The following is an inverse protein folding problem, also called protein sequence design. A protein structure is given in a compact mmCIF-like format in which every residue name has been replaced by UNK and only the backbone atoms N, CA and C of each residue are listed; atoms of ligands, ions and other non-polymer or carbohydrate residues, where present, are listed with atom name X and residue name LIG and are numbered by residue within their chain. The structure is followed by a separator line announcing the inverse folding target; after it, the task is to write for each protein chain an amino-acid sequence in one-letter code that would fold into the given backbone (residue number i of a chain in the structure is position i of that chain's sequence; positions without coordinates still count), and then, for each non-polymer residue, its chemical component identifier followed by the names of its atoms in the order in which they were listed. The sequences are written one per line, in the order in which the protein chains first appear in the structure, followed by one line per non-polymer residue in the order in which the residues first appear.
data_IF_638025629502
#
_entry.id   IF_638025629502
#
_cell.length_a   1.000
_cell.length_b   1.000
_cell.length_c   1.000
_cell.angle_alpha   90.00
_cell.angle_beta   90.00
_cell.angle_gamma   90.00
#
_symmetry.space_group_name_H-M   'P 1'
#
loop_
_entity.id
_entity.type
_entity.pdbx_description
1 polymer ?
#
# COMPACT_ATOMS: atom_id res chain seq x y z
N UNK A 1 -17.95 -18.66 -18.23
CA UNK A 1 -17.29 -18.59 -17.30
C UNK A 1 -16.76 -16.92 -16.95
N UNK A 2 -16.78 -16.30 -15.72
CA UNK A 2 -16.78 -14.82 -15.74
C UNK A 2 -15.34 -14.28 -15.44
N UNK A 3 -14.34 -13.51 -16.04
CA UNK A 3 -13.55 -13.36 -16.11
C UNK A 3 -13.17 -12.50 -14.21
N UNK A 4 -12.32 -13.32 -13.96
CA UNK A 4 -12.23 -12.49 -12.73
C UNK A 4 -11.97 -10.41 -12.84
N UNK A 5 -12.59 -10.29 -11.69
CA UNK A 5 -12.26 -8.30 -12.23
C UNK A 5 -11.07 -7.78 -12.38
N UNK A 6 -9.85 -8.43 -11.69
CA UNK A 6 -8.33 -8.24 -11.75
C UNK A 6 -7.59 -9.13 -12.51
N UNK A 7 -6.50 -8.34 -12.94
CA UNK A 7 -5.49 -9.01 -13.68
C UNK A 7 -4.40 -10.05 -12.91
N UNK A 8 -4.11 -9.14 -11.38
CA UNK A 8 -3.35 -9.76 -10.43
C UNK A 8 -3.63 -9.50 -9.09
N UNK A 9 -2.90 -10.14 -8.10
CA UNK A 9 -3.68 -10.66 -6.85
C UNK A 9 -2.13 -10.17 -6.53
N UNK A 10 -2.07 -9.00 -5.28
CA UNK A 10 -0.93 -8.88 -4.51
C UNK A 10 -0.86 -9.29 -2.85
N UNK A 11 0.00 -9.67 -2.79
CA UNK A 11 -0.44 -9.91 -0.93
C UNK A 11 0.63 -8.42 -0.22
N UNK A 12 -0.22 -7.69 0.67
CA UNK A 12 0.55 -6.40 1.30
C UNK A 12 0.32 -6.63 2.47
N UNK A 13 1.56 -6.42 3.70
CA UNK A 13 1.20 -6.24 5.14
C UNK A 13 1.42 -5.03 5.49
N UNK A 14 0.36 -4.83 6.77
CA UNK A 14 0.57 -3.56 7.34
C UNK A 14 1.39 -3.83 8.85
N UNK A 15 2.72 -3.53 8.77
CA UNK A 15 3.66 -3.87 9.96
C UNK A 15 4.12 -2.35 10.88
N UNK A 16 4.20 -2.44 12.08
CA UNK A 16 4.14 -1.21 13.08
C UNK A 16 3.68 -1.56 14.19
N UNK A 17 4.58 -0.63 15.69
CA UNK A 17 3.75 -0.75 16.40
C UNK A 17 2.26 -0.22 17.05
N UNK A 18 2.10 -0.98 18.19
CA UNK A 18 0.58 -0.67 18.62
C UNK A 18 0.42 0.42 18.59
N UNK A 19 -0.77 0.76 18.59
CA UNK A 19 -1.93 2.09 18.04
C UNK A 19 -1.43 2.82 17.41
N UNK A 20 0.01 2.99 16.11
CA UNK A 20 0.15 3.54 15.02
C UNK A 20 -0.65 3.47 14.16
N UNK A 21 -1.84 3.10 14.16
CA UNK A 21 -3.21 3.11 13.52
C UNK A 21 -3.05 2.54 11.83
N UNK A 22 -2.39 1.27 11.96
CA UNK A 22 -2.31 0.02 11.04
C UNK A 22 -4.09 -0.02 10.76
N UNK A 23 -4.76 -0.71 11.29
CA UNK A 23 -6.13 -1.31 11.30
C UNK A 23 -6.47 0.10 10.60
N UNK A 24 -6.74 1.32 11.23
CA UNK A 24 -7.70 2.25 11.00
C UNK A 24 -7.08 2.70 9.45
N UNK A 25 -5.62 2.61 8.99
CA UNK A 25 -5.28 2.51 7.65
C UNK A 25 -6.48 1.68 6.76
N UNK A 26 -6.06 0.49 7.33
CA UNK A 26 -6.62 -0.38 6.38
C UNK A 26 -8.05 -0.59 6.21
N UNK A 27 -8.66 -0.48 7.44
CA UNK A 27 -10.41 -0.05 7.50
C UNK A 27 -10.61 1.48 6.31
N UNK A 28 -9.89 2.39 6.62
CA UNK A 28 -10.05 3.46 5.70
C UNK A 28 -9.96 3.28 4.21
N UNK A 29 -8.82 2.63 3.51
CA UNK A 29 -8.91 1.99 2.52
C UNK A 29 -9.72 1.31 1.86
N UNK A 30 -10.54 -0.02 2.82
CA UNK A 30 -11.75 -0.69 1.95
C UNK A 30 -12.96 -0.28 2.62
N UNK A 31 -12.90 0.54 3.26
CA UNK A 31 -14.15 0.99 3.69
C UNK A 31 -14.80 2.56 3.42
N UNK A 32 -13.84 3.26 3.60
CA UNK A 32 -13.98 4.55 3.11
C UNK A 32 -14.14 5.71 4.87
N UNK A 33 -14.53 4.58 6.08
CA UNK A 33 -14.75 5.10 7.22
C UNK A 33 -13.75 4.82 8.46
N UNK A 34 -13.72 5.82 9.26
CA UNK A 34 -12.60 5.84 10.31
C UNK A 34 -13.40 5.76 11.85
N UNK A 35 -13.46 4.91 12.26
CA UNK A 35 -13.58 4.30 13.65
C UNK A 35 -12.93 5.06 14.75
N UNK A 36 -13.39 5.64 15.67
CA UNK A 36 -12.39 6.69 17.26
C UNK A 36 -11.96 5.38 17.81
N UNK A 37 -12.79 4.47 18.19
CA UNK A 37 -12.69 3.17 19.32
C UNK A 37 -12.64 2.04 18.13
N UNK A 38 -11.13 1.67 18.07
CA UNK A 38 -10.67 0.40 17.75
C UNK A 38 -10.07 -0.67 18.76
N UNK A 39 -10.74 -1.70 18.83
CA UNK A 39 -10.19 -2.78 19.84
C UNK A 39 -8.66 -3.12 19.32
N UNK A 40 -7.68 -2.97 20.16
CA UNK A 40 -6.90 -3.78 19.46
C UNK A 40 -6.54 -4.89 18.83
N UNK A 41 -5.81 -5.05 17.84
CA UNK A 41 -6.18 -6.08 16.72
C UNK A 41 -5.55 -7.10 17.27
N UNK A 42 -6.15 -8.13 17.65
CA UNK A 42 -5.90 -9.63 18.35
C UNK A 42 -5.85 -10.86 16.83
N UNK A 43 -4.81 -10.57 16.65
CA UNK A 43 -3.97 -11.25 15.63
C UNK A 43 -4.00 -10.44 13.85
N UNK A 44 -4.88 -11.28 13.11
CA UNK A 44 -4.98 -10.47 11.46
C UNK A 44 -5.97 -10.57 10.98
N UNK A 45 -6.36 -8.79 10.81
CA UNK A 45 -7.47 -8.77 10.06
C UNK A 45 -7.21 -8.92 8.41
N UNK A 46 -8.84 -9.59 7.67
CA UNK A 46 -8.01 -9.26 6.24
C UNK A 46 -9.11 -8.06 5.60
N UNK A 47 -8.62 -7.24 4.82
CA UNK A 47 -9.05 -6.20 3.84
C UNK A 47 -9.22 -7.10 2.48
N UNK A 48 -9.49 -6.37 1.30
CA UNK A 48 -9.43 -6.71 0.21
C UNK A 48 -9.48 -5.34 -0.87
N UNK A 49 -8.96 -4.81 -1.66
CA UNK A 49 -9.63 -3.48 -2.65
C UNK A 49 -8.99 -3.80 -4.25
N UNK A 50 -9.11 -3.67 -4.95
CA UNK A 50 -9.47 -3.94 -6.20
C UNK A 50 -8.77 -2.61 -6.77
N UNK A 51 -7.33 -2.13 -7.33
CA UNK A 51 -7.00 -0.80 -7.64
C UNK A 51 -6.32 -0.89 -8.94
N UNK A 52 -6.55 0.25 -9.78
CA UNK A 52 -5.93 0.00 -11.22
C UNK A 52 -4.70 0.20 -10.91
N UNK A 53 -3.85 -0.28 -12.00
CA UNK A 53 -2.22 -0.57 -12.24
C UNK A 53 -1.68 -0.43 -13.60
N UNK A 54 -0.74 0.27 -13.66
CA UNK A 54 -0.40 0.44 -15.01
C UNK A 54 -0.54 1.85 -15.73
N UNK A 55 -0.32 2.25 -16.98
CA UNK A 55 -0.85 3.40 -17.59
C UNK A 55 -2.00 2.66 -18.23
N UNK A 56 -3.04 3.82 -18.54
CA UNK A 56 -2.94 4.76 -18.50
C UNK A 56 -3.16 5.22 -17.07
N UNK A 57 -3.05 5.00 -15.67
CA UNK A 57 -3.32 5.18 -14.65
C UNK A 57 -2.01 5.88 -14.11
N UNK A 58 -0.97 5.21 -14.52
CA UNK A 58 0.70 5.91 -13.96
C UNK A 58 1.04 7.14 -14.37
N UNK A 59 0.21 7.43 -15.73
CA UNK A 59 0.35 8.52 -16.66
C UNK A 59 -0.34 9.28 -15.47
N UNK A 60 -0.94 9.09 -14.93
CA UNK A 60 -1.72 10.32 -13.79
C UNK A 60 -1.29 10.52 -12.30
N UNK A 61 -0.40 9.70 -12.42
CA UNK A 61 0.13 9.32 -11.15
C UNK A 61 1.47 9.99 -11.14
N UNK A 62 2.11 10.31 -12.13
CA UNK A 62 3.24 10.81 -12.29
C UNK A 62 3.37 12.63 -13.05
N UNK A 63 2.24 12.81 -13.43
CA UNK A 63 1.89 13.87 -14.16
C UNK A 63 1.24 15.20 -13.69
N UNK A 64 2.17 15.23 -11.87
CA UNK A 64 1.74 16.53 -11.14
C UNK A 64 2.76 17.65 -11.90
N UNK A 65 2.61 18.51 -13.26
CA UNK A 65 2.77 19.77 -13.42
C UNK A 65 2.14 20.59 -14.43
N UNK A 66 1.54 21.49 -14.20
CA UNK A 66 1.03 22.85 -14.84
C UNK A 66 -0.43 22.47 -15.50
N UNK A 67 -1.47 23.18 -15.10
CA UNK A 67 -2.93 23.60 -15.70
C UNK A 67 -2.33 24.39 -16.96
N UNK A 68 -3.73 23.91 -17.81
CA UNK A 68 -3.19 24.93 -18.83
C UNK A 68 -3.71 26.04 -18.59
N UNK A 69 -2.56 26.36 -19.36
CA UNK A 69 -1.91 28.61 -19.25
C UNK A 69 -2.98 29.05 -20.35
N UNK A 70 -4.08 29.79 -20.21
CA UNK A 70 -4.56 30.57 -21.34
C UNK A 70 -3.95 31.54 -21.63
N UNK A 71 -3.74 31.29 -23.15
CA UNK A 71 -2.66 32.49 -23.74
C UNK A 71 -3.55 33.80 -24.06
N UNK A 72 -3.21 35.00 -23.78
CA UNK A 72 -3.58 36.44 -24.15
C UNK A 72 -2.84 36.39 -25.86
N UNK A 73 -3.90 36.68 -26.66
CA UNK A 73 -3.33 37.18 -28.06
C UNK A 73 -2.73 38.39 -27.78
N UNK A 74 -2.11 38.55 -28.71
CA UNK A 74 -0.90 39.49 -29.36
C UNK A 74 -0.31 39.28 -30.98
N UNK A 75 -0.24 40.18 -31.41
CA UNK A 75 0.00 40.24 -33.19
C UNK A 75 1.20 40.78 -33.23
N UNK A 76 2.00 40.38 -34.07
CA UNK A 76 3.31 41.10 -34.43
C UNK A 76 4.28 40.23 -35.34
N UNK A 77 4.15 40.19 -37.25
CA UNK A 77 4.70 40.25 -38.27
C UNK A 77 6.42 40.21 -38.10
N UNK A 78 7.19 39.22 -38.14
CA UNK A 78 8.14 39.73 -39.60
C UNK A 78 9.14 38.27 -39.84
N UNK A 79 9.45 38.52 -40.99
CA UNK A 79 10.23 37.14 -41.55
C UNK A 79 11.89 37.18 -41.03
N UNK A 80 12.26 35.73 -41.44
CA UNK A 80 13.38 35.46 -41.46
C UNK A 80 13.79 33.87 -41.68
N UNK A 81 13.72 33.29 -42.81
CA UNK A 81 14.06 32.05 -42.98
C UNK A 81 15.22 31.40 -42.64
N UNK A 82 15.55 30.18 -42.56
CA UNK A 82 16.59 29.08 -42.66
C UNK A 82 16.44 27.73 -41.96
N UNK A 83 16.82 26.61 -42.39
CA UNK A 83 16.11 25.53 -42.58
C UNK A 83 15.74 24.60 -41.55
N UNK A 84 14.94 23.61 -40.77
CA UNK A 84 14.48 23.31 -40.00
C UNK A 84 15.43 22.12 -39.55
N UNK A 85 16.59 21.87 -37.88
CA UNK A 85 16.98 20.37 -37.79
C UNK A 85 16.23 19.45 -37.65
N UNK A 86 16.29 18.68 -38.47
CA UNK A 86 15.52 17.33 -38.12
C UNK A 86 14.35 16.73 -36.87
N UNK A 87 13.30 16.74 -37.71
CA UNK A 87 12.19 15.96 -36.82
C UNK A 87 12.88 14.87 -35.64
N UNK A 88 12.43 14.87 -34.94
CA UNK A 88 12.77 13.89 -33.89
C UNK A 88 11.09 12.60 -34.91
N UNK A 89 11.96 11.39 -34.48
CA UNK A 89 10.68 10.44 -34.78
C UNK A 89 9.27 10.73 -34.29
N UNK A 90 7.99 10.75 -34.75
CA UNK A 90 6.74 10.85 -34.53
C UNK A 90 6.81 9.90 -33.52
N UNK A 91 5.49 9.70 -32.85
CA UNK A 91 5.27 8.58 -31.91
C UNK A 91 4.45 8.15 -32.24
N UNK A 92 4.74 6.61 -32.68
CA UNK A 92 3.84 5.17 -33.03
C UNK A 92 2.56 5.21 -32.34
N UNK A 93 1.17 5.12 -32.88
CA UNK A 93 0.01 5.00 -32.45
C UNK A 93 0.31 4.16 -31.11
N UNK A 94 0.32 4.63 -30.09
CA UNK A 94 0.29 3.37 -28.70
C UNK A 94 -1.39 2.97 -29.32
N UNK A 95 -1.04 1.08 -28.89
CA UNK A 95 -1.49 0.96 -28.50
C UNK A 95 -2.66 1.14 -27.31
N UNK A 96 -4.11 1.31 -27.58
CA UNK A 96 -4.83 1.48 -26.43
C UNK A 96 -4.49 0.54 -25.38
N UNK A 97 -3.77 1.23 -24.45
CA UNK A 97 -3.31 0.80 -23.57
C UNK A 97 -4.50 0.01 -22.12
N UNK A 98 -4.90 -1.02 -22.02
CA UNK A 98 -5.76 -1.73 -21.56
C UNK A 98 -5.20 -1.46 -20.23
N UNK A 99 -6.16 -0.87 -19.37
CA UNK A 99 -6.56 -0.62 -17.98
C UNK A 99 -5.91 -2.10 -17.24
N UNK A 100 -5.28 -2.34 -16.59
CA UNK A 100 -4.97 -3.56 -15.76
C UNK A 100 -5.61 -3.14 -14.57
N UNK A 101 -6.13 -4.13 -13.47
CA UNK A 101 -6.41 -4.13 -12.24
C UNK A 101 -5.55 -5.05 -11.23
N UNK A 102 -5.20 -4.76 -10.28
CA UNK A 102 -4.48 -5.60 -8.94
C UNK A 102 -5.40 -5.36 -8.05
N UNK A 103 -5.62 -6.56 -7.61
CA UNK A 103 -6.41 -6.59 -6.17
C UNK A 103 -5.00 -7.22 -5.05
N UNK A 104 -4.99 -6.05 -4.06
CA UNK A 104 -4.38 -6.08 -2.74
C UNK A 104 -5.07 -6.67 -1.92
N UNK A 105 -4.26 -7.65 -1.43
CA UNK A 105 -4.89 -8.43 -0.50
C UNK A 105 -4.04 -8.03 0.58
N UNK A 106 -4.89 -7.12 1.73
CA UNK A 106 -4.41 -6.46 2.84
C UNK A 106 -4.45 -7.54 4.08
N UNK A 107 -2.66 -7.47 4.58
CA UNK A 107 -2.76 -8.54 5.90
C UNK A 107 -2.59 -7.19 6.83
N UNK A 108 -3.60 -7.00 8.28
CA UNK A 108 -3.61 -6.27 9.29
C UNK A 108 -3.12 -6.93 10.25
N UNK A 109 -1.97 -6.06 10.64
CA UNK A 109 -1.17 -7.31 11.71
C UNK A 109 -1.39 -6.75 12.89
N UNK A 110 -1.22 -7.08 14.42
CA UNK A 110 -1.07 -6.78 15.54
C UNK A 110 0.24 -6.35 15.96
N UNK A 111 0.25 -5.03 16.44
CA UNK A 111 1.63 -3.94 16.21
C UNK A 111 2.03 -4.64 17.75
N UNK A 112 1.14 -5.43 18.87
CA UNK A 112 1.59 -6.14 20.01
C UNK A 112 3.20 -6.96 20.09
N UNK A 113 4.44 -6.41 20.53
CA UNK A 113 5.52 -7.08 20.75
C UNK A 113 5.38 -9.38 21.27
N UNK A 114 4.08 -9.20 22.28
CA UNK A 114 3.51 -10.37 22.18
C UNK A 114 3.43 -11.26 21.41
N UNK A 115 2.65 -10.51 19.88
CA UNK A 115 2.63 -11.14 19.24
C UNK A 115 3.20 -11.45 17.95
N UNK A 116 4.47 -10.93 17.78
CA UNK A 116 5.69 -10.95 17.33
C UNK A 116 5.78 -12.18 16.56
N UNK A 117 5.63 -13.39 17.25
CA UNK A 117 6.19 -14.60 16.52
C UNK A 117 4.74 -15.28 15.70
N UNK A 118 3.70 -14.55 15.96
CA UNK A 118 2.03 -15.10 14.70
C UNK A 118 2.63 -14.04 13.95
N UNK A 119 2.90 -12.46 14.25
CA UNK A 119 2.76 -12.08 12.66
C UNK A 119 3.98 -12.03 11.63
N UNK A 120 5.18 -12.79 12.46
CA UNK A 120 6.44 -13.23 11.22
C UNK A 120 5.34 -14.33 10.48
N UNK A 121 4.88 -15.37 10.47
CA UNK A 121 4.32 -15.91 10.07
C UNK A 121 3.55 -15.28 8.40
N UNK A 122 2.81 -13.90 8.28
CA UNK A 122 2.01 -13.64 7.13
C UNK A 122 3.21 -12.67 6.80
N UNK A 123 4.48 -12.56 7.12
CA UNK A 123 5.43 -12.08 6.09
C UNK A 123 5.78 -13.15 4.88
N UNK A 124 6.08 -14.18 4.86
CA UNK A 124 5.98 -15.26 4.28
C UNK A 124 4.76 -14.80 2.50
N UNK A 125 5.39 -14.46 1.53
CA UNK A 125 5.16 -14.52 0.31
C UNK A 125 4.41 -13.17 0.48
N UNK A 126 4.51 -11.92 0.77
CA UNK A 126 4.20 -10.88 1.14
C UNK A 126 5.17 -9.99 -0.53
N UNK A 127 4.51 -9.27 -1.05
CA UNK A 127 4.92 -8.86 -2.12
C UNK A 127 5.19 -6.93 -1.68
N UNK A 128 4.37 -6.68 -1.27
CA UNK A 128 4.53 -5.51 -0.74
C UNK A 128 4.51 -5.45 0.93
N UNK A 129 4.80 -4.15 1.83
CA UNK A 129 4.60 -4.05 3.02
C UNK A 129 4.45 -2.68 3.24
N UNK A 130 3.66 -2.54 4.50
CA UNK A 130 3.45 -0.81 5.05
C UNK A 130 4.11 -1.00 5.93
N UNK A 131 5.04 0.19 6.29
CA UNK A 131 6.02 0.15 7.77
C UNK A 131 5.43 1.31 7.80
N UNK A 132 4.31 1.39 9.07
CA UNK A 132 3.50 2.25 9.84
C UNK A 132 3.91 2.61 11.25
N UNK A 133 4.42 3.90 11.04
CA UNK A 133 4.68 4.43 12.42
C UNK A 133 4.01 6.06 12.61
N UNK A 134 4.17 6.39 14.34
CA UNK A 134 3.00 7.36 14.71
C UNK A 134 3.79 8.91 14.51
N UNK A 135 3.58 9.90 13.75
CA UNK A 135 4.24 10.85 14.01
C UNK A 135 4.24 11.60 15.21
N UNK A 136 3.09 11.20 16.08
CA UNK A 136 3.14 12.05 17.48
C UNK A 136 3.89 11.34 17.96
N UNK A 137 4.67 9.99 17.81
CA UNK A 137 5.48 9.02 19.28
C UNK A 137 6.40 8.59 18.66
N UNK A 138 8.11 9.59 18.96
CA UNK A 138 8.70 9.10 18.27
C UNK A 138 9.49 7.96 18.39
N UNK A 139 9.29 7.00 19.78
CA UNK A 139 9.41 5.70 20.27
C UNK A 139 8.94 4.62 18.62
N UNK A 140 7.74 4.88 18.63
CA UNK A 140 6.74 4.48 16.87
C UNK A 140 8.24 4.11 16.19
N UNK A 141 8.90 5.51 15.86
CA UNK A 141 9.44 5.69 14.73
C UNK A 141 11.34 4.82 15.15
N UNK A 142 11.53 4.59 16.51
CA UNK A 142 12.62 4.02 16.33
C UNK A 142 12.65 2.50 16.21
N UNK A 143 11.56 2.05 16.34
CA UNK A 143 11.49 0.95 16.65
C UNK A 143 10.93 -0.04 14.82
N UNK A 144 10.98 0.96 13.77
CA UNK A 144 10.64 0.90 12.32
C UNK A 144 11.91 0.15 11.71
N UNK A 145 12.86 0.47 12.86
CA UNK A 145 14.32 -0.21 11.99
C UNK A 145 14.12 -1.74 12.48
N UNK A 146 13.28 -2.32 13.60
CA UNK A 146 13.75 -3.66 13.81
C UNK A 146 12.58 -4.28 13.25
N UNK A 147 11.01 -3.62 12.81
CA UNK A 147 10.06 -4.25 12.20
C UNK A 147 10.61 -3.77 10.76
N UNK A 148 11.64 -3.65 9.97
CA UNK A 148 12.39 -3.46 8.74
C UNK A 148 12.98 -4.53 8.84
N UNK A 149 14.16 -4.82 9.69
CA UNK A 149 14.75 -5.91 9.85
C UNK A 149 14.77 -7.34 9.82
N UNK A 150 12.96 -7.34 10.96
CA UNK A 150 12.62 -8.36 10.96
C UNK A 150 11.72 -8.92 9.92
N UNK A 151 11.10 -7.96 8.64
CA UNK A 151 10.57 -8.25 7.60
C UNK A 151 11.35 -8.94 6.35
N UNK A 152 12.80 -8.32 6.47
CA UNK A 152 13.79 -8.84 5.54
C UNK A 152 14.21 -10.11 5.27
N UNK A 153 13.89 -10.43 7.10
CA UNK A 153 14.87 -11.88 7.31
C UNK A 153 13.50 -12.99 6.86
N UNK A 154 12.42 -12.56 6.53
CA UNK A 154 11.19 -13.77 6.29
C UNK A 154 10.64 -13.32 4.99
N UNK A 155 10.44 -12.24 4.44
CA UNK A 155 10.04 -11.47 3.51
C UNK A 155 10.53 -12.29 2.09
N UNK A 156 10.00 -11.78 0.95
CA UNK A 156 10.54 -12.02 -0.37
C UNK A 156 11.88 -11.23 -0.57
N UNK A 157 12.81 -11.35 -1.27
CA UNK A 157 13.86 -10.17 -1.69
C UNK A 157 13.23 -9.04 -2.17
N UNK A 158 12.73 -9.23 -2.66
CA UNK A 158 11.80 -7.82 -3.84
C UNK A 158 11.16 -7.65 -3.50
N UNK A 159 10.62 -7.20 -1.96
CA UNK A 159 9.34 -7.07 -1.29
C UNK A 159 9.41 -5.62 -1.32
N UNK A 160 8.59 -4.59 -1.53
CA UNK A 160 8.26 -3.24 -1.89
C UNK A 160 7.60 -3.02 -0.35
N UNK A 161 8.86 -2.06 0.05
CA UNK A 161 8.33 -1.33 1.51
C UNK A 161 8.21 -0.02 1.11
N UNK A 162 6.92 0.42 1.66
CA UNK A 162 6.77 1.74 1.60
C UNK A 162 6.36 2.80 3.55
N UNK A 163 6.98 3.17 3.67
CA UNK A 163 7.49 4.13 4.87
C UNK A 163 6.04 5.02 5.21
N UNK A 164 5.43 4.76 5.96
CA UNK A 164 4.07 5.50 6.63
C UNK A 164 4.05 6.16 7.65
N UNK A 165 3.99 7.59 7.97
CA UNK A 165 4.16 8.40 8.71
C UNK A 165 2.13 8.72 9.25
N UNK A 166 1.71 7.64 10.16
CA UNK A 166 0.11 7.96 10.32
C UNK A 166 0.15 9.12 11.08
N UNK A 167 -1.41 9.72 11.18
CA UNK A 167 -1.64 10.83 11.89
C UNK A 167 -0.95 12.49 11.92
N UNK A 168 -0.88 12.22 10.78
CA UNK A 168 -0.56 13.75 9.84
C UNK A 168 -2.15 14.59 10.39
N UNK A 169 -2.89 14.37 10.88
CA UNK A 169 -3.51 15.30 11.37
C UNK A 169 -3.56 16.17 12.73
N UNK A 170 -2.54 15.29 13.22
CA UNK A 170 -2.15 15.80 14.49
C UNK A 170 -0.95 17.06 14.86
N UNK A 171 -0.15 16.36 13.60
CA UNK A 171 1.03 17.18 13.05
C UNK A 171 0.99 18.40 12.48
N UNK A 172 -0.44 19.26 12.21
CA UNK A 172 -0.59 20.06 11.75
C UNK A 172 -0.71 21.39 12.66
N UNK A 173 0.00 22.32 12.55
CA UNK A 173 -0.07 23.68 12.98
C UNK A 173 -1.26 24.13 12.87
N UNK A 174 -1.80 24.05 14.34
CA UNK A 174 -3.05 25.09 14.32
C UNK A 174 -3.15 26.21 13.38
N UNK A 175 -4.65 26.19 12.61
CA UNK A 175 -4.74 27.47 11.49
C UNK A 175 -5.37 28.20 13.03
N UNK A 176 -4.88 29.74 12.77
CA UNK A 176 -4.90 30.59 13.65
C UNK A 176 -6.51 31.55 13.92
N UNK A 177 -7.03 30.69 13.49
CA UNK A 177 -8.62 30.92 13.32
C UNK A 177 -9.53 30.27 14.76
N UNK A 178 -9.26 29.20 15.09
CA UNK A 178 -10.00 28.32 16.00
C UNK A 178 -9.43 28.29 17.33
N UNK A 179 -9.69 29.89 17.53
CA UNK A 179 -9.23 30.05 19.46
C UNK A 179 -10.59 28.98 20.65
N UNK A 180 -10.36 27.77 20.50
CA UNK A 180 -11.02 27.04 21.30
C UNK A 180 -10.71 25.28 20.69
N UNK A 181 -9.93 25.00 20.50
CA UNK A 181 -9.43 23.78 20.10
C UNK A 181 -7.80 23.64 20.39
N UNK A 182 -7.33 23.96 21.03
CA UNK A 182 -5.76 23.87 21.54
C UNK A 182 -5.18 22.58 20.94
N UNK A 183 -4.98 22.28 19.28
CA UNK A 183 -4.34 21.82 18.83
C UNK A 183 -2.58 21.90 19.20
N UNK A 184 -2.28 21.18 19.61
CA UNK A 184 -0.57 21.71 20.22
C UNK A 184 0.09 20.53 18.85
N UNK A 185 0.86 20.95 18.24
CA UNK A 185 1.23 20.32 17.26
C UNK A 185 1.87 19.26 17.72
N UNK A 186 1.65 18.30 17.79
CA UNK A 186 2.35 16.58 18.88
C UNK A 186 3.70 16.46 18.02
N UNK A 187 4.15 16.42 16.77
CA UNK A 187 4.67 16.06 15.40
C UNK A 187 6.10 16.16 16.36
N UNK A 188 6.57 14.88 17.10
CA UNK A 188 7.98 14.41 17.35
C UNK A 188 9.15 14.02 16.16
N UNK A 189 8.38 14.00 14.78
CA UNK A 189 9.26 13.20 13.64
C UNK A 189 8.98 14.29 12.31
N UNK A 190 10.62 14.66 12.15
CA UNK A 190 9.92 15.26 11.13
C UNK A 190 10.06 14.34 9.84
N UNK A 191 9.78 15.15 8.38
CA UNK A 191 9.36 14.98 7.38
C UNK A 191 11.07 13.89 6.74
N UNK A 192 11.74 15.25 6.82
CA UNK A 192 13.27 15.26 6.40
C UNK A 192 13.54 13.91 7.19
N UNK A 193 13.61 13.52 8.41
CA UNK A 193 14.29 12.01 9.44
C UNK A 193 13.98 10.86 8.88
N UNK A 194 12.84 11.20 8.51
CA UNK A 194 12.06 9.78 8.09
C UNK A 194 12.14 9.41 6.67
N UNK A 195 12.19 10.40 5.08
CA UNK A 195 12.75 10.48 4.16
C UNK A 195 14.17 9.81 3.77
N UNK A 196 15.32 10.43 4.81
CA UNK A 196 16.39 9.90 5.36
C UNK A 196 16.55 8.56 5.52
N UNK A 197 15.86 8.45 6.81
CA UNK A 197 15.58 7.07 7.11
C UNK A 197 15.15 6.27 6.07
N UNK A 198 14.23 6.31 5.05
CA UNK A 198 13.98 5.73 4.28
C UNK A 198 14.74 5.53 3.46
N UNK A 199 15.81 6.59 2.60
CA UNK A 199 16.75 6.38 1.66
C UNK A 199 17.56 5.56 2.54
N UNK A 200 18.34 5.78 3.45
CA UNK A 200 19.35 4.53 3.81
C UNK A 200 19.13 3.15 3.89
N UNK A 201 17.98 2.62 4.48
CA UNK A 201 17.74 1.72 4.64
C UNK A 201 17.01 1.04 3.08
N UNK A 202 16.91 1.66 1.82
CA UNK A 202 16.51 1.28 0.67
C UNK A 202 14.99 0.63 0.78
N UNK A 203 14.68 1.54 1.25
CA UNK A 203 12.73 1.52 1.70
C UNK A 203 12.08 2.71 0.27
N UNK A 204 11.58 1.85 -0.45
CA UNK A 204 10.92 2.56 -1.57
C UNK A 204 10.71 4.45 -1.58
N UNK A 205 9.59 4.66 -0.75
CA UNK A 205 9.52 6.27 -0.34
C UNK A 205 8.96 6.22 0.74
N UNK A 206 8.90 7.15 1.05
CA UNK A 206 8.08 7.95 2.63
C UNK A 206 6.45 8.72 2.21
N UNK A 207 5.87 8.66 2.84
CA UNK A 207 4.09 9.28 2.73
C UNK A 207 3.67 9.14 4.05
N UNK A 208 3.38 10.62 4.71
CA UNK A 208 2.51 11.10 5.62
C UNK A 208 0.58 11.09 5.14
N UNK A 209 0.40 9.84 5.89
CA UNK A 209 -0.69 9.79 5.85
C UNK A 209 -1.90 10.03 7.20
N UNK A 210 -3.40 10.42 7.34
CA UNK A 210 -4.36 10.20 8.16
C UNK A 210 -5.10 9.59 7.86
N UNK A 211 -5.45 8.72 8.91
CA UNK A 211 -6.41 7.74 8.74
C UNK A 211 -8.26 8.09 9.24
N UNK A 212 -7.93 9.76 10.03
CA UNK A 212 -8.98 9.98 10.01
C UNK A 212 -9.50 11.16 9.10
N UNK A 213 -8.57 12.01 8.40
CA UNK A 213 -9.24 12.93 7.26
C UNK A 213 -9.18 12.01 5.80
N UNK A 214 -8.22 10.60 5.94
CA UNK A 214 -8.52 9.70 4.89
C UNK A 214 -7.43 10.75 3.97
N UNK A 215 -6.39 11.91 4.02
CA UNK A 215 -5.53 12.59 3.44
C UNK A 215 -4.46 11.34 3.03
N UNK A 216 -3.71 11.23 2.05
CA UNK A 216 -3.09 10.33 1.29
C UNK A 216 -2.82 8.88 1.60
N UNK A 217 -3.58 8.23 2.26
CA UNK A 217 -4.23 6.75 2.70
C UNK A 217 -4.15 6.14 1.47
N UNK A 218 -5.06 6.35 0.63
CA UNK A 218 -4.94 5.61 -0.83
C UNK A 218 -4.08 5.71 -1.57
N UNK A 219 -3.42 6.90 -1.62
CA UNK A 219 -1.63 7.51 -2.46
C UNK A 219 -0.64 6.40 -1.70
N UNK A 220 -0.62 5.92 -0.80
CA UNK A 220 -0.20 5.42 -0.12
C UNK A 220 0.19 3.48 -0.68
N UNK A 221 -0.81 2.96 -0.15
CA UNK A 221 -1.48 2.07 -1.22
C UNK A 221 -0.99 1.48 -2.58
N UNK A 222 -1.55 2.63 -3.50
CA UNK A 222 -1.75 2.60 -4.62
C UNK A 222 0.31 2.79 -5.28
N UNK A 223 0.85 3.47 -4.31
CA UNK A 223 2.35 3.56 -4.79
C UNK A 223 3.01 2.77 -4.53
N UNK A 224 2.66 1.27 -3.78
CA UNK A 224 3.12 0.11 -3.30
C UNK A 224 2.28 -0.83 -4.41
N UNK A 225 1.08 -0.51 -4.91
CA UNK A 225 0.81 -1.78 -5.86
C UNK A 225 1.51 -0.80 -7.72
N UNK A 226 1.40 0.27 -7.71
CA UNK A 226 2.02 0.59 -9.11
C UNK A 226 3.58 -0.03 -9.10
N UNK A 227 4.68 0.10 -8.23
CA UNK A 227 6.09 -0.19 -7.90
C UNK A 227 5.95 -1.70 -7.67
N UNK A 228 5.00 -2.61 -7.50
CA UNK A 228 4.63 -3.83 -7.51
C UNK A 228 4.43 -4.30 -9.19
N UNK A 229 3.41 -3.53 -9.60
CA UNK A 229 3.48 -3.35 -11.09
C UNK A 229 4.40 -3.36 -11.90
N UNK A 230 5.36 -2.34 -11.87
CA UNK A 230 6.77 -2.33 -12.47
C UNK A 230 7.79 -3.39 -12.49
N UNK A 231 7.90 -3.95 -10.75
CA UNK A 231 8.62 -5.23 -10.60
C UNK A 231 7.90 -6.46 -11.26
N UNK A 232 6.82 -6.74 -11.74
CA UNK A 232 6.02 -7.74 -12.50
C UNK A 232 6.38 -7.74 -14.32
N UNK A 233 6.15 -5.93 -14.92
CA UNK A 233 6.63 -6.10 -15.86
C UNK A 233 8.24 -6.55 -16.16
N UNK A 234 8.85 -5.96 -15.38
CA UNK A 234 10.58 -6.06 -14.99
C UNK A 234 10.95 -7.54 -15.12
N UNK A 235 9.79 -8.74 -14.90
CA UNK A 235 9.91 -10.36 -14.64
C UNK A 235 10.72 -10.58 -13.67
N UNK A 236 10.88 -9.64 -12.75
CA UNK A 236 10.88 -10.10 -11.09
C UNK A 236 10.39 -11.03 -10.50
N UNK A 237 9.13 -10.92 -10.74
CA UNK A 237 7.91 -12.01 -9.90
C UNK A 237 7.63 -12.83 -10.94
N UNK A 238 8.02 -14.56 -10.58
CA UNK A 238 7.18 -15.76 -11.63
C UNK A 238 5.72 -15.87 -10.69
N UNK A 239 5.18 -15.23 -11.85
CA UNK A 239 3.52 -15.60 -11.49
C UNK A 239 2.97 -16.61 -11.43
N UNK A 240 3.66 -17.72 -11.32
CA UNK A 240 2.82 -19.52 -11.17
C UNK A 240 3.94 -19.78 -10.21
N UNK A 241 4.29 -19.26 -9.59
CA UNK A 241 5.19 -19.77 -8.06
C UNK A 241 4.10 -19.55 -7.43
N UNK A 242 4.12 -20.64 -6.43
CA UNK A 242 2.91 -20.72 -5.25
C UNK A 242 3.42 -19.70 -4.12
N UNK A 243 5.00 -19.66 -4.09
CA UNK A 243 5.67 -18.70 -3.03
C UNK A 243 5.67 -17.15 -3.52
N UNK A 244 5.19 -17.05 -4.83
CA UNK A 244 5.44 -15.60 -5.18
C UNK A 244 4.47 -15.07 -4.25
N UNK A 245 4.70 -13.51 -4.06
CA UNK A 245 3.54 -12.65 -3.15
C UNK A 245 2.73 -12.30 -4.35
N UNK A 246 3.11 -12.26 -5.72
CA UNK A 246 1.93 -11.63 -6.80
C UNK A 246 1.36 -13.16 -7.15
N UNK A 247 0.44 -13.35 -7.66
CA UNK A 247 -0.46 -13.93 -8.12
C UNK A 247 -1.42 -14.07 -9.76
N UNK A 248 -1.26 -14.46 -10.46
CA UNK A 248 -2.26 -14.02 -11.77
C UNK A 248 -3.62 -14.75 -11.72
N UNK A 249 -4.22 -14.52 -12.71
CA UNK A 249 -5.92 -14.72 -12.66
C UNK A 249 -5.71 -15.87 -12.61
N UNK A 250 -5.28 -16.87 -13.03
CA UNK A 250 -5.33 -18.25 -13.03
C UNK A 250 -4.68 -19.18 -11.81
N UNK A 251 -4.14 -18.37 -10.71
CA UNK A 251 -3.53 -18.65 -10.13
C UNK A 251 -4.58 -18.47 -8.88
N UNK A 252 -5.54 -17.77 -8.23
CA UNK A 252 -6.66 -17.48 -7.43
C UNK A 252 -7.42 -18.84 -6.96
N UNK A 253 -7.69 -19.55 -7.74
CA UNK A 253 -8.32 -20.98 -8.19
C UNK A 253 -7.94 -21.82 -7.48
N UNK A 254 -6.64 -22.16 -7.15
CA UNK A 254 -6.29 -23.02 -6.04
C UNK A 254 -5.89 -22.80 -4.60
N UNK A 255 -6.87 -22.02 -4.16
CA UNK A 255 -5.89 -21.24 -2.72
C UNK A 255 -7.79 -21.10 -2.37
N UNK A 256 -8.50 -21.77 -2.57
CA UNK A 256 -9.70 -22.37 -1.73
C UNK A 256 -9.54 -22.99 -0.18
N UNK A 257 -10.18 -22.35 0.55
CA UNK A 257 -10.29 -22.59 1.96
C UNK A 257 -10.55 -23.81 2.05
N UNK A 258 -10.51 -24.96 2.03
CA UNK A 258 -11.15 -26.32 1.85
C UNK A 258 -11.75 -26.02 3.59
N UNK A 259 -13.13 -26.15 3.72
CA UNK A 259 -13.36 -25.82 4.73
C UNK A 259 -13.65 -27.39 5.49
N UNK A 260 -12.55 -27.29 6.57
CA UNK A 260 -12.77 -28.08 7.18
C UNK A 260 -13.68 -28.91 7.98
N UNK A 261 -14.46 -29.48 7.26
CA UNK A 261 -15.49 -30.24 8.09
C UNK A 261 -15.13 -31.13 9.31
N UNK A 262 -15.74 -30.51 10.67
CA UNK A 262 -15.61 -31.26 11.32
C UNK A 262 -17.03 -31.84 11.46
N UNK A 263 -16.36 -33.09 10.87
CA UNK A 263 -17.78 -34.24 11.02
C UNK A 263 -18.02 -34.51 12.54
N UNK A 264 -19.20 -33.61 13.20
CA UNK A 264 -19.89 -33.88 14.33
C UNK A 264 -20.01 -35.48 14.69
N UNK A 265 -19.30 -36.11 15.72
CA UNK A 265 -19.29 -37.64 16.02
C UNK A 265 -20.60 -37.45 16.86
N UNK A 266 -21.53 -38.09 15.89
CA UNK A 266 -22.69 -38.49 16.79
C UNK A 266 -22.33 -39.76 17.83
N UNK A 267 -22.54 -39.44 18.73
CA UNK A 267 -22.33 -40.40 19.90
C UNK A 267 -23.86 -41.18 20.01
N UNK A 268 -24.37 -42.32 19.27
CA UNK A 268 -24.97 -43.17 19.61
C UNK A 268 -24.47 -44.91 20.15
N UNK A 269 -24.36 -44.96 21.56
CA UNK A 269 -25.17 -46.09 22.24
C UNK A 269 -24.75 -47.55 21.00
N UNK A 270 -24.41 -48.19 21.96
CA UNK A 270 -25.00 -48.85 22.18
C UNK A 270 -24.52 -50.94 21.64
N UNK A 271 -24.03 -52.00 22.49
CA UNK A 271 -23.72 -53.18 22.27
C UNK A 271 -22.74 -53.82 20.87
N UNK A 272 -21.85 -54.74 21.48
CA UNK A 272 -21.99 -55.73 22.22
C UNK A 272 -21.45 -57.16 21.68
N UNK A 273 -20.14 -57.98 22.01
CA UNK A 273 -20.20 -58.88 21.83
C UNK A 273 -19.24 -59.40 20.96
N UNK A 274 -18.33 -60.66 20.98
CA UNK A 274 -18.06 -61.72 20.10
C UNK A 274 -16.84 -61.56 19.45
#
# INVERSE_FOLDING_TARGET
MSSAPWDYIAKLVCIGDSGCGKSSLTIRLCEGRFVTHHDVTIGVEFGSRIVPVGPPHSNTLSGSSLPPSTAPEADGNLKGGLPEPRTKPSPTPAAAEIQKHMKLSLWDTAGQETYKSVTRSYFRGASGALLVFDLSRKQTFQHVTDWLNDLRQIAEPDIVVVLVGNKADLAKPGSVDDSEAGGENKREVTREEAEDWARRNGVLEYVETSAKSGENVEKAFMRVAERIYENIQAGKYDLNDRRSGVKGPTAAGAGGIRPVRLSAEKAKTGAGCC
#
